data_IF_359996614726
#
_entry.id   IF_359996614726
#
_cell.length_a   1.000
_cell.length_b   1.000
_cell.length_c   1.000
_cell.angle_alpha   90.00
_cell.angle_beta   90.00
_cell.angle_gamma   90.00
#
_symmetry.space_group_name_H-M   'P 1'
#
loop_
_entity.id
_entity.type
_entity.pdbx_description
1 polymer ?
#
# COMPACT_ATOMS: atom_id res chain seq x y z
N UNK A 1 -27.88 18.89 -8.74
CA UNK A 1 -27.49 18.18 -7.58
C UNK A 1 -27.04 16.40 -8.14
N UNK A 2 -27.42 15.84 -8.67
CA UNK A 2 -26.49 14.19 -8.80
C UNK A 2 -25.35 14.50 -9.02
N UNK A 3 -24.75 15.92 -9.67
CA UNK A 3 -23.29 16.32 -10.24
C UNK A 3 -22.45 16.62 -9.08
N UNK A 4 -23.38 17.62 -8.15
CA UNK A 4 -22.42 18.13 -6.62
C UNK A 4 -21.99 16.58 -5.95
N UNK A 5 -23.08 15.68 -5.43
CA UNK A 5 -23.13 14.44 -5.01
C UNK A 5 -21.86 13.13 -5.14
N UNK A 6 -21.97 13.42 -6.49
CA UNK A 6 -20.82 12.50 -7.66
C UNK A 6 -19.48 13.20 -6.98
N UNK A 7 -19.29 14.50 -6.93
CA UNK A 7 -17.76 15.32 -6.75
C UNK A 7 -17.21 15.06 -5.12
N UNK A 8 -18.17 15.51 -4.45
CA UNK A 8 -18.23 15.12 -2.90
C UNK A 8 -17.54 13.60 -2.55
N UNK A 9 -18.69 12.92 -3.18
CA UNK A 9 -18.33 11.06 -2.77
C UNK A 9 -16.69 10.47 -3.74
N UNK A 10 -16.92 10.89 -5.22
CA UNK A 10 -15.86 10.87 -6.04
C UNK A 10 -14.56 11.31 -4.80
N UNK A 11 -14.11 12.51 -4.17
CA UNK A 11 -13.22 13.12 -3.69
C UNK A 11 -12.54 12.30 -2.16
N UNK A 12 -13.90 11.82 -1.63
CA UNK A 12 -13.70 10.85 -0.24
C UNK A 12 -12.96 9.55 -0.61
N UNK A 13 -13.38 8.96 -1.71
CA UNK A 13 -13.28 7.77 -2.30
C UNK A 13 -11.64 7.58 -2.94
N UNK A 14 -11.25 9.23 -3.37
CA UNK A 14 -10.21 8.95 -3.69
C UNK A 14 -8.67 9.02 -2.70
N UNK A 15 -8.70 9.40 -1.29
CA UNK A 15 -7.98 9.31 -0.14
C UNK A 15 -7.86 7.73 -0.05
N UNK A 16 -8.64 7.04 -0.26
CA UNK A 16 -8.26 5.28 -0.15
C UNK A 16 -7.24 5.21 -1.03
N UNK A 17 -7.26 5.41 -2.16
CA UNK A 17 -6.44 5.05 -3.37
C UNK A 17 -5.10 5.31 -2.92
N UNK A 18 -5.08 6.69 -2.70
CA UNK A 18 -3.60 7.80 -2.74
C UNK A 18 -3.40 7.06 -1.12
N UNK A 19 -3.95 6.79 -0.03
CA UNK A 19 -2.91 5.51 1.30
C UNK A 19 -3.00 4.64 0.20
N UNK A 20 -3.42 3.95 -0.26
CA UNK A 20 -3.25 2.61 -0.73
C UNK A 20 -1.59 3.01 -1.66
N UNK A 21 -1.19 3.51 -2.87
CA UNK A 21 0.17 3.99 -3.33
C UNK A 21 0.84 4.39 -2.66
N UNK A 22 0.68 4.92 -1.63
CA UNK A 22 1.54 5.66 -0.13
C UNK A 22 2.67 4.12 0.45
N UNK A 23 1.27 3.27 0.37
CA UNK A 23 1.59 2.27 1.57
C UNK A 23 3.25 1.07 0.42
N UNK A 24 3.37 1.47 -1.02
CA UNK A 24 3.99 0.96 -1.52
C UNK A 24 5.13 1.86 -1.44
N UNK A 25 5.21 2.86 -1.40
CA UNK A 25 6.56 3.57 -1.06
C UNK A 25 6.78 3.27 0.21
N UNK A 26 6.40 3.08 1.07
CA UNK A 26 6.36 2.72 2.22
C UNK A 26 6.88 1.22 2.50
N UNK A 27 7.11 0.41 1.65
CA UNK A 27 7.65 -1.16 1.15
C UNK A 27 8.61 -0.57 0.99
N UNK A 28 8.98 0.22 -0.13
CA UNK A 28 10.26 0.48 -0.50
C UNK A 28 11.19 1.27 0.58
N UNK A 29 10.69 1.85 1.47
CA UNK A 29 11.76 2.59 2.07
C UNK A 29 12.24 1.78 3.25
N UNK A 30 11.35 0.24 3.10
CA UNK A 30 11.83 -0.72 4.27
C UNK A 30 12.70 -1.18 3.54
N UNK A 31 12.67 -1.09 2.13
CA UNK A 31 13.87 -2.02 0.96
C UNK A 31 15.33 -1.33 1.50
N UNK A 32 14.99 0.24 1.65
CA UNK A 32 16.29 1.02 1.94
C UNK A 32 17.27 0.67 3.67
N UNK A 33 16.07 0.40 4.25
CA UNK A 33 16.50 0.23 5.46
C UNK A 33 16.58 -1.13 5.72
N UNK A 34 16.23 -2.06 5.17
CA UNK A 34 16.58 -3.76 5.40
C UNK A 34 18.61 -3.25 4.50
N UNK A 35 18.38 -3.11 3.62
CA UNK A 35 19.86 -2.87 2.84
C UNK A 35 20.91 -2.52 4.09
N UNK A 36 20.54 -1.28 4.49
CA UNK A 36 21.39 -0.17 5.61
C UNK A 36 21.90 -1.56 6.23
N UNK A 37 20.82 -2.35 7.21
CA UNK A 37 20.67 -3.53 8.18
C UNK A 37 22.00 -4.32 7.78
N UNK A 38 21.54 -5.23 6.39
CA UNK A 38 22.60 -5.92 5.76
C UNK A 38 23.91 -5.49 5.65
N UNK A 39 24.26 -4.06 5.08
CA UNK A 39 25.43 -4.15 4.86
C UNK A 39 26.37 -3.30 6.02
N UNK A 40 25.25 -2.78 7.70
CA UNK A 40 25.83 -2.83 8.89
C UNK A 40 27.08 -3.48 9.16
N UNK A 41 26.68 -4.83 9.01
CA UNK A 41 27.23 -6.10 9.57
C UNK A 41 28.43 -6.53 8.77
N UNK A 42 28.54 -6.23 7.33
CA UNK A 42 29.93 -6.78 6.71
C UNK A 42 30.67 -5.92 6.55
N UNK A 43 32.13 -6.04 7.18
CA UNK A 43 33.34 -6.17 7.37
C UNK A 43 34.32 -6.64 5.94
N UNK A 44 34.63 -6.56 5.17
CA UNK A 44 35.19 -6.76 3.35
C UNK A 44 36.44 -7.22 3.97
N UNK A 45 37.54 -6.27 5.07
CA UNK A 45 38.60 -6.84 5.42
C UNK A 45 38.56 -7.94 6.10
N UNK A 46 37.62 -8.37 6.89
CA UNK A 46 37.44 -9.68 7.52
C UNK A 46 36.84 -11.09 6.92
N UNK A 47 36.24 -10.47 5.40
CA UNK A 47 35.54 -11.79 4.73
C UNK A 47 36.51 -12.58 4.52
N UNK A 48 37.65 -13.02 4.78
CA UNK A 48 38.66 -14.16 4.13
C UNK A 48 38.95 -14.98 5.48
N UNK A 49 38.12 -14.37 6.61
CA UNK A 49 38.36 -15.23 8.00
C UNK A 49 37.01 -16.26 8.29
N UNK A 50 37.10 -17.39 8.15
CA UNK A 50 35.89 -18.19 8.62
C UNK A 50 35.09 -18.19 9.90
N UNK A 51 35.53 -17.50 10.90
CA UNK A 51 34.71 -17.23 11.72
C UNK A 51 34.28 -16.16 12.09
N UNK A 52 34.51 -15.14 10.92
CA UNK A 52 33.91 -13.79 10.76
C UNK A 52 32.46 -13.76 9.60
N UNK A 53 32.84 -14.93 9.02
CA UNK A 53 31.26 -15.27 8.11
C UNK A 53 30.06 -15.45 8.63
N UNK A 54 30.14 -16.09 9.43
CA UNK A 54 29.01 -16.80 10.64
C UNK A 54 27.89 -15.22 10.72
N UNK A 55 29.18 -14.42 11.17
CA UNK A 55 28.04 -13.07 12.07
C UNK A 55 27.72 -12.02 10.70
N UNK A 56 28.39 -12.16 9.77
CA UNK A 56 28.26 -11.11 8.53
C UNK A 56 26.55 -11.62 7.98
N UNK A 57 27.50 -13.51 7.60
CA UNK A 57 25.97 -13.84 6.81
C UNK A 57 24.43 -13.64 7.96
N UNK A 58 24.55 -13.94 9.13
CA UNK A 58 22.99 -13.81 9.78
C UNK A 58 22.97 -11.70 9.78
N UNK A 59 23.89 -10.93 9.80
CA UNK A 59 23.76 -9.50 9.25
C UNK A 59 22.82 -9.59 8.01
N UNK A 60 23.40 -10.23 6.94
CA UNK A 60 22.73 -9.80 5.35
C UNK A 60 21.62 -10.50 5.70
N UNK A 61 20.88 -11.59 6.22
CA UNK A 61 19.87 -12.49 6.66
C UNK A 61 18.71 -11.94 6.69
N UNK A 62 19.74 -11.14 8.14
CA UNK A 62 18.40 -9.86 8.86
C UNK A 62 18.15 -8.58 7.99
N UNK A 63 18.77 -7.73 7.49
CA UNK A 63 18.66 -7.39 6.62
C UNK A 63 17.58 -7.15 5.72
N UNK A 64 18.09 -8.22 5.10
CA UNK A 64 16.97 -9.14 3.59
C UNK A 64 15.70 -9.33 4.22
N UNK A 65 15.59 -10.13 5.40
CA UNK A 65 14.24 -10.24 5.56
C UNK A 65 13.40 -8.86 6.14
N UNK A 66 14.01 -8.26 6.67
CA UNK A 66 13.46 -6.75 6.98
C UNK A 66 12.93 -6.16 5.92
N UNK A 67 13.88 -6.22 4.61
CA UNK A 67 13.73 -5.05 3.28
C UNK A 67 12.15 -6.36 2.67
N UNK A 68 12.49 -7.26 2.89
CA UNK A 68 11.45 -8.27 2.29
C UNK A 68 10.03 -8.04 2.89
N UNK A 69 10.29 -8.09 3.91
CA UNK A 69 8.95 -7.74 4.94
C UNK A 69 7.78 -7.05 4.54
N UNK A 70 9.00 -5.93 4.75
CA UNK A 70 8.59 -4.37 4.49
C UNK A 70 7.51 -3.96 3.19
N UNK A 71 8.70 -4.79 1.91
CA UNK A 71 7.90 -4.87 0.62
C UNK A 71 6.39 -5.65 0.98
N UNK A 72 6.54 -6.68 1.31
CA UNK A 72 5.47 -7.75 1.03
C UNK A 72 4.48 -6.88 1.87
N UNK A 73 4.00 -6.54 2.99
CA UNK A 73 3.50 -5.74 3.98
C UNK A 73 2.85 -4.61 3.02
N UNK A 74 3.69 -3.56 2.60
CA UNK A 74 3.02 -2.61 1.94
C UNK A 74 2.30 -2.90 0.69
N UNK A 75 2.99 -3.67 -0.05
CA UNK A 75 2.32 -4.57 -1.57
C UNK A 75 1.09 -5.46 -0.91
N UNK A 76 0.89 -6.29 0.06
CA UNK A 76 -0.65 -6.62 0.47
C UNK A 76 -1.46 -5.94 0.93
N UNK A 77 -1.00 -5.09 2.00
CA UNK A 77 -1.61 -3.50 2.11
C UNK A 77 -2.37 -2.69 0.74
N UNK A 78 -1.79 -2.32 -0.02
CA UNK A 78 -2.14 -1.64 -1.05
C UNK A 78 -2.74 -2.83 -1.54
N UNK A 79 -2.83 -3.78 -2.27
CA UNK A 79 -4.01 -4.70 -2.88
C UNK A 79 -4.99 -4.43 -2.34
N UNK A 80 -5.03 -4.63 -0.94
CA UNK A 80 -6.00 -4.88 0.13
C UNK A 80 -6.96 -3.53 -0.17
N UNK A 81 -6.24 -2.65 0.13
CA UNK A 81 -6.97 -1.46 0.12
C UNK A 81 -7.48 -1.02 -1.25
N UNK A 82 -7.00 -1.30 -2.17
CA UNK A 82 -7.58 -1.13 -3.91
C UNK A 82 -8.79 -2.21 -3.86
N UNK A 83 -8.74 -2.84 -3.68
CA UNK A 83 -10.27 -4.30 -3.35
C UNK A 83 -10.78 -3.25 -2.36
N UNK A 84 -10.69 -2.81 -1.08
CA UNK A 84 -12.14 -2.00 -0.78
C UNK A 84 -12.27 -0.36 -1.02
N UNK A 85 -11.49 0.22 -1.90
CA UNK A 85 -11.84 1.01 -3.24
C UNK A 85 -12.87 0.83 -4.18
N UNK A 86 -12.01 -0.39 -4.59
CA UNK A 86 -13.50 -0.69 -5.77
C UNK A 86 -14.83 -1.22 -6.14
N UNK A 87 -14.78 -1.96 -4.63
CA UNK A 87 -15.95 -2.23 -3.81
C UNK A 87 -16.55 -1.04 -3.35
N UNK A 88 -16.46 0.36 -2.92
CA UNK A 88 -16.40 0.95 -2.23
C UNK A 88 -16.98 2.63 -3.36
N UNK A 89 -16.28 2.57 -4.55
CA UNK A 89 -16.65 3.41 -5.56
C UNK A 89 -17.62 2.68 -6.48
N UNK A 90 -17.92 1.37 -6.90
CA UNK A 90 -18.90 0.78 -7.23
C UNK A 90 -20.09 0.72 -6.10
N UNK A 91 -19.97 1.25 -5.30
CA UNK A 91 -21.50 0.92 -4.33
C UNK A 91 -21.67 2.24 -3.97
N UNK A 92 -21.01 2.93 -4.37
CA UNK A 92 -21.39 4.49 -4.54
C UNK A 92 -22.32 5.22 -5.72
N UNK A 93 -21.55 4.78 -6.79
CA UNK A 93 -21.99 4.66 -8.07
C UNK A 93 -23.94 4.30 -8.28
N UNK A 94 -24.10 2.86 -7.68
CA UNK A 94 -25.17 2.52 -8.09
C UNK A 94 -26.02 3.23 -6.52
N UNK A 95 -25.31 3.63 -5.19
CA UNK A 95 -26.64 4.22 -5.15
C UNK A 95 -27.34 5.56 -4.93
N UNK A 96 -25.74 6.33 -5.96
CA UNK A 96 -26.53 7.53 -6.59
C UNK A 96 -27.54 7.15 -8.26
N UNK A 97 -27.18 6.37 -8.80
CA UNK A 97 -27.75 6.30 -9.65
C UNK A 97 -29.67 5.73 -9.08
N UNK A 98 -29.83 4.73 -7.62
CA UNK A 98 -30.89 4.40 -7.68
C UNK A 98 -31.55 5.74 -7.04
N UNK A 99 -30.85 6.72 -6.19
CA UNK A 99 -31.35 7.76 -5.82
C UNK A 99 -31.98 8.64 -6.89
N UNK A 100 -31.27 8.96 -8.05
CA UNK A 100 -31.65 9.44 -9.20
C UNK A 100 -32.47 8.59 -9.77
N UNK A 101 -33.09 7.70 -9.74
CA UNK A 101 -34.39 6.88 -11.18
C UNK A 101 -35.20 6.91 -9.69
N UNK A 102 -35.46 7.10 -8.33
CA UNK A 102 -36.37 7.63 -7.33
C UNK A 102 -37.12 8.78 -7.30
N UNK A 103 -35.85 9.74 -7.52
CA UNK A 103 -36.07 11.36 -8.07
C UNK A 103 -36.70 11.78 -9.25
N UNK A 104 -36.44 10.94 -9.96
CA UNK A 104 -36.72 10.79 -11.58
C UNK A 104 -38.38 10.13 -11.38
N UNK A 105 -38.71 9.64 -10.75
CA UNK A 105 -40.42 8.87 -10.71
C UNK A 105 -41.00 9.86 -9.81
N UNK A 106 -40.53 10.13 -8.54
CA UNK A 106 -41.40 11.28 -7.83
C UNK A 106 -41.41 12.36 -8.34
N UNK A 107 -40.71 12.74 -9.27
CA UNK A 107 -40.84 14.39 -9.99
C UNK A 107 -41.67 14.10 -11.42
N UNK A 108 -41.92 13.07 -12.19
CA UNK A 108 -43.29 13.03 -13.09
C UNK A 108 -44.18 12.34 -12.23
N UNK A 109 -44.62 12.57 -11.32
CA UNK A 109 -45.79 12.31 -10.85
C UNK A 109 -46.87 13.68 -10.68
#
# INVERSE_FOLDING_TARGET
>A
MASGLRLELSQNITVIRHIGSSLVFLGLIGTVIGFIIALSGVDPDLAGEAETIGPMVSALIAGMSTALTTTLVGGVLNIWLMANYQLLSTGTARLINTIVERGEDLAGA
#
